data_IF_283230888286
#
_entry.id   IF_283230888286
#
_cell.length_a   1.000
_cell.length_b   1.000
_cell.length_c   1.000
_cell.angle_alpha   90.00
_cell.angle_beta   90.00
_cell.angle_gamma   90.00
#
_symmetry.space_group_name_H-M   'P 1'
#
loop_
_entity.id
_entity.type
_entity.pdbx_description
1 polymer ?
#
# COMPACT_ATOMS: atom_id res chain seq x y z
N UNK A 1 13.87 4.53 -0.87
CA UNK A 1 14.83 5.49 0.01
C UNK A 1 13.95 6.76 1.07
N UNK A 2 14.17 6.34 2.39
CA UNK A 2 13.65 6.93 3.50
C UNK A 2 14.68 7.95 4.44
N UNK A 3 14.27 8.84 4.62
CA UNK A 3 15.10 9.88 4.97
C UNK A 3 14.59 10.72 6.15
N UNK A 4 14.87 10.45 7.66
CA UNK A 4 14.68 11.63 8.52
C UNK A 4 15.71 12.49 8.60
N UNK A 5 14.88 13.51 8.70
CA UNK A 5 15.19 14.51 9.05
C UNK A 5 15.01 15.86 10.23
N UNK A 6 14.24 14.68 11.34
CA UNK A 6 13.82 14.86 12.59
C UNK A 6 15.20 15.00 13.08
N UNK A 7 15.36 15.79 14.37
CA UNK A 7 16.48 15.49 15.22
C UNK A 7 16.14 14.47 16.29
N UNK A 8 14.95 13.71 16.48
CA UNK A 8 14.30 12.33 17.13
C UNK A 8 14.17 11.33 16.24
N UNK A 9 14.34 10.05 17.02
CA UNK A 9 13.65 8.93 16.58
C UNK A 9 12.20 8.84 15.78
N UNK A 10 11.81 8.49 14.62
CA UNK A 10 10.68 8.62 13.88
C UNK A 10 10.50 7.34 12.91
N UNK A 11 9.01 7.35 13.15
CA UNK A 11 8.61 6.09 12.51
C UNK A 11 8.30 6.65 10.94
N UNK A 12 9.09 5.61 10.32
CA UNK A 12 8.87 6.51 8.72
C UNK A 12 8.17 5.30 7.59
N UNK A 13 7.52 6.00 6.71
CA UNK A 13 6.22 5.20 5.65
C UNK A 13 5.95 6.01 4.43
N UNK A 14 5.54 4.46 3.54
CA UNK A 14 5.92 5.43 2.04
C UNK A 14 4.70 4.16 1.83
N UNK A 15 4.26 4.65 0.84
CA UNK A 15 3.18 3.77 0.22
C UNK A 15 3.92 3.35 -1.58
N UNK A 16 3.59 1.79 -2.10
CA UNK A 16 4.05 1.69 -3.00
C UNK A 16 3.45 2.40 -4.53
N UNK A 17 2.29 2.97 -4.04
CA UNK A 17 1.75 3.46 -5.13
C UNK A 17 2.81 5.09 -5.19
N UNK A 18 3.06 5.42 -4.77
CA UNK A 18 4.02 6.79 -4.71
C UNK A 18 5.48 6.65 -5.82
N UNK A 19 4.99 5.61 -6.19
CA UNK A 19 6.50 5.49 -6.97
C UNK A 19 6.24 4.59 -8.34
N UNK A 20 6.24 5.55 -9.30
CA UNK A 20 5.75 5.28 -11.07
C UNK A 20 6.36 3.38 -11.53
N UNK A 21 7.73 3.37 -10.92
CA UNK A 21 7.94 2.00 -10.92
C UNK A 21 7.81 1.19 -10.48
N UNK A 22 6.80 1.13 -9.42
CA UNK A 22 6.28 0.30 -8.41
C UNK A 22 5.05 -0.08 -9.24
N UNK A 23 4.85 -1.49 -9.80
CA UNK A 23 3.51 -2.12 -9.55
C UNK A 23 2.24 -1.96 -8.74
N UNK A 24 1.61 -1.77 -8.51
CA UNK A 24 0.21 -1.96 -8.02
C UNK A 24 -0.13 -3.00 -7.65
N UNK A 25 -0.52 -3.82 -6.77
CA UNK A 25 -1.38 -4.95 -6.40
C UNK A 25 -0.34 -6.01 -6.64
N UNK A 26 0.85 -5.82 -6.23
CA UNK A 26 2.22 -6.95 -6.22
C UNK A 26 2.53 -6.49 -4.47
N UNK A 27 3.02 -7.50 -4.25
CA UNK A 27 3.91 -7.33 -2.91
C UNK A 27 5.38 -7.57 -3.89
N UNK A 28 5.78 -6.77 -2.47
CA UNK A 28 7.40 -6.58 -2.99
C UNK A 28 8.06 -7.25 -1.85
N UNK A 29 9.18 -7.95 -1.77
CA UNK A 29 10.36 -8.50 -0.70
C UNK A 29 11.08 -7.24 -0.70
N UNK A 30 11.13 -7.23 0.84
CA UNK A 30 12.00 -5.45 1.16
C UNK A 30 13.53 -6.25 1.88
N UNK A 31 14.63 -5.34 1.45
CA UNK A 31 15.91 -6.19 1.75
C UNK A 31 16.78 -4.44 2.15
N UNK A 32 16.93 -4.57 3.20
CA UNK A 32 18.09 -3.07 4.12
C UNK A 32 19.28 -3.63 3.21
N UNK A 33 19.69 -2.63 2.81
CA UNK A 33 20.70 -2.26 2.34
C UNK A 33 22.17 -2.30 2.77
N UNK A 34 21.64 -1.45 4.15
CA UNK A 34 23.02 -1.34 4.88
C UNK A 34 22.92 -2.30 6.20
N UNK A 35 21.77 -2.72 6.54
CA UNK A 35 22.34 -3.67 7.51
C UNK A 35 22.15 -5.20 6.53
N UNK A 36 22.22 -5.32 5.57
CA UNK A 36 22.04 -6.30 5.09
C UNK A 36 21.14 -7.62 5.30
N UNK A 37 19.82 -7.40 5.86
CA UNK A 37 18.39 -7.98 6.65
C UNK A 37 17.30 -8.31 5.69
N UNK A 38 16.88 -9.30 5.44
CA UNK A 38 15.66 -9.22 4.60
C UNK A 38 14.43 -9.01 5.43
N UNK A 39 13.68 -7.99 5.25
CA UNK A 39 12.32 -7.09 6.03
C UNK A 39 11.01 -7.90 5.63
N UNK A 40 11.47 -8.60 5.23
CA UNK A 40 10.02 -9.71 4.68
C UNK A 40 9.51 -9.07 3.90
N UNK A 41 8.40 -8.66 3.77
CA UNK A 41 7.26 -8.74 2.49
C UNK A 41 6.20 -7.59 2.74
N UNK A 42 6.30 -6.35 1.85
CA UNK A 42 5.49 -4.99 1.60
C UNK A 42 4.62 -5.35 0.95
N UNK A 43 3.30 -4.87 1.69
CA UNK A 43 2.00 -5.12 0.56
C UNK A 43 1.42 -3.74 0.83
N UNK A 44 1.11 -3.22 -0.03
CA UNK A 44 0.85 -1.75 -0.54
C UNK A 44 1.27 -0.42 0.56
N UNK A 45 1.98 -0.92 1.28
CA UNK A 45 2.89 -0.19 2.60
C UNK A 45 3.97 -0.68 2.98
N UNK A 46 5.20 0.19 3.66
CA UNK A 46 5.93 -0.13 4.18
C UNK A 46 6.26 0.66 5.14
N UNK A 47 6.59 0.09 6.72
CA UNK A 47 6.87 1.27 7.68
C UNK A 47 8.61 0.64 7.88
N UNK A 48 9.19 1.75 8.21
CA UNK A 48 10.54 1.81 9.03
C UNK A 48 10.49 2.19 10.46
N UNK A 49 10.24 1.29 11.49
CA UNK A 49 10.45 1.82 12.89
C UNK A 49 11.62 2.27 13.56
N UNK A 50 11.58 3.24 14.09
CA UNK A 50 12.79 4.09 14.70
C UNK A 50 13.82 4.26 14.11
N UNK A 51 13.64 5.15 13.19
CA UNK A 51 14.88 5.38 12.07
C UNK A 51 14.87 6.83 12.95
N UNK A 52 16.84 6.40 12.76
CA UNK A 52 17.44 7.53 13.82
C UNK A 52 17.16 9.34 13.65
N UNK A 53 17.38 9.94 14.08
CA UNK A 53 17.54 11.31 13.71
C UNK A 53 18.67 11.50 12.88
N UNK A 54 17.97 12.13 11.94
CA UNK A 54 19.02 12.48 10.91
C UNK A 54 19.33 11.03 9.71
N UNK A 55 18.73 9.95 10.00
CA UNK A 55 19.40 9.12 9.81
C UNK A 55 18.68 8.22 8.27
N UNK A 56 19.12 7.41 7.36
CA UNK A 56 18.77 6.57 6.35
C UNK A 56 18.52 5.47 6.20
N UNK A 57 17.45 4.86 5.56
CA UNK A 57 17.48 3.54 5.42
C UNK A 57 17.02 3.51 3.67
N UNK A 58 18.06 2.87 3.36
CA UNK A 58 18.52 2.26 1.98
C UNK A 58 17.27 0.71 2.11
N UNK A 59 16.56 0.92 1.07
CA UNK A 59 15.54 -0.43 0.47
C UNK A 59 15.69 -0.63 -0.73
N UNK A 60 15.95 -2.01 -0.85
CA UNK A 60 16.02 -2.53 -2.51
C UNK A 60 14.34 -3.38 -2.40
N UNK A 61 13.66 -3.09 -2.96
CA UNK A 61 12.00 -3.69 -3.46
C UNK A 61 12.51 -4.65 -4.48
N UNK A 62 12.06 -5.57 -4.37
CA UNK A 62 11.99 -7.08 -5.26
C UNK A 62 10.41 -7.14 -5.68
N UNK A 63 10.44 -7.90 -6.72
CA UNK A 63 8.85 -7.72 -7.28
C UNK A 63 8.95 -9.73 -6.09
N UNK A 64 7.77 -9.92 -5.58
CA UNK A 64 7.49 -10.92 -4.75
C UNK A 64 6.18 -11.87 -4.89
N UNK A 65 5.73 -11.04 -6.17
CA UNK A 65 4.37 -12.24 -6.65
C UNK A 65 2.89 -11.09 -6.36
N UNK A 66 2.04 -11.76 -6.60
CA UNK A 66 0.67 -10.98 -6.78
C UNK A 66 0.56 -10.81 -5.18
N UNK A 67 -0.05 -9.78 -4.99
CA UNK A 67 -0.93 -9.72 -3.64
C UNK A 67 -2.09 -10.69 -3.53
N UNK A 68 -2.07 -10.73 -1.51
CA UNK A 68 -3.27 -11.89 -1.50
C UNK A 68 -4.22 -11.75 -1.55
N UNK A 69 -4.84 -12.89 -1.90
CA UNK A 69 -6.58 -12.70 -2.23
C UNK A 69 -6.87 -11.85 -0.75
N UNK A 70 -7.94 -11.43 -0.62
CA UNK A 70 -9.13 -10.64 0.40
C UNK A 70 -8.67 -9.62 1.16
N UNK A 71 -7.44 -8.98 0.18
CA UNK A 71 -7.38 -7.54 0.50
C UNK A 71 -7.55 -6.73 0.17
N UNK A 72 -9.33 -6.12 0.68
CA UNK A 72 -10.23 -4.83 0.07
C UNK A 72 -9.24 -3.59 0.66
N UNK A 73 -9.73 -2.79 0.10
CA UNK A 73 -9.93 -2.29 -1.37
C UNK A 73 -9.04 -2.81 -2.55
N UNK A 74 -9.32 -3.51 -3.75
CA UNK A 74 -8.51 -4.39 -4.59
C UNK A 74 -7.17 -3.28 -5.00
N UNK A 75 -7.71 -2.04 -5.30
CA UNK A 75 -6.42 -0.93 -5.43
C UNK A 75 -6.61 -0.24 -4.37
N UNK A 76 -5.09 0.70 -4.16
CA UNK A 76 -4.38 1.69 -3.23
C UNK A 76 -5.58 3.19 -3.38
N UNK A 77 -6.11 3.32 -4.74
CA UNK A 77 -6.97 4.23 -5.40
C UNK A 77 -8.09 3.79 -5.97
N UNK A 78 -9.09 4.08 -5.20
CA UNK A 78 -10.58 3.90 -5.89
C UNK A 78 -10.71 4.09 -7.65
N UNK A 79 -10.37 5.01 -7.57
CA UNK A 79 -11.22 5.72 -9.04
C UNK A 79 -9.42 5.61 -9.91
N UNK A 80 -8.51 4.85 -9.48
CA UNK A 80 -8.32 4.19 -10.66
C UNK A 80 -8.09 3.07 -10.66
N UNK A 81 -9.27 2.08 -9.88
CA UNK A 81 -9.25 0.76 -9.71
C UNK A 81 -9.61 0.33 -11.33
N UNK A 82 -8.80 -0.10 -12.37
CA UNK A 82 -9.67 -0.99 -13.10
C UNK A 82 -9.33 -2.44 -13.40
N UNK A 83 -9.88 -3.14 -13.40
CA UNK A 83 -10.15 -4.73 -13.59
C UNK A 83 -9.35 -5.31 -15.14
N UNK A 84 -8.70 -6.05 -15.44
CA UNK A 84 -8.73 -7.20 -16.42
C UNK A 84 -9.26 -7.04 -17.44
N UNK A 85 -11.08 -6.79 -17.27
CA UNK A 85 -11.97 -6.47 -18.24
C UNK A 85 -12.00 -4.80 -18.41
N UNK A 86 -11.00 -3.53 -18.47
CA UNK A 86 -10.73 -2.44 -18.60
C UNK A 86 -12.14 -1.87 -17.98
N UNK A 87 -12.57 -2.77 -16.45
CA UNK A 87 -13.66 -1.47 -16.47
C UNK A 87 -13.28 -1.24 -14.95
N UNK A 88 -13.78 0.38 -14.77
CA UNK A 88 -13.36 0.80 -13.73
C UNK A 88 -14.51 -0.09 -12.08
N UNK A 89 -13.23 -0.29 -11.52
CA UNK A 89 -13.82 -1.07 -9.94
C UNK A 89 -14.42 0.32 -9.14
N UNK A 90 -15.21 0.70 -9.74
CA UNK A 90 -15.73 1.93 -8.72
C UNK A 90 -17.16 1.00 -8.01
N UNK A 91 -17.76 -0.10 -8.60
CA UNK A 91 -18.86 -0.74 -7.93
C UNK A 91 -18.55 -2.24 -7.45
N UNK A 92 -16.94 -2.30 -6.57
CA UNK A 92 -17.28 -3.43 -5.95
C UNK A 92 -18.09 -3.60 -4.99
N UNK A 93 -18.99 -3.63 -4.87
CA UNK A 93 -20.11 -4.45 -4.01
C UNK A 93 -19.83 -4.29 -2.26
N UNK A 94 -19.27 -2.41 -1.89
CA UNK A 94 -19.55 -2.29 -0.66
C UNK A 94 -20.75 -1.76 -0.90
N UNK A 95 -21.75 -1.66 -1.95
CA UNK A 95 -23.13 -1.67 -1.60
C UNK A 95 -23.67 -3.10 -1.43
N UNK A 96 -24.45 -3.43 0.10
CA UNK A 96 -25.67 -4.80 -0.38
C UNK A 96 -26.41 -3.94 -1.46
N UNK A 97 -26.45 -4.68 -2.07
CA UNK A 97 -27.01 -4.39 -3.75
C UNK A 97 -28.39 -3.58 -3.37
N UNK A 98 -28.11 -2.55 -3.93
CA UNK A 98 -29.25 -1.30 -3.96
C UNK A 98 -30.48 -1.28 -2.68
N UNK A 99 -30.84 -2.72 -2.29
CA UNK A 99 -31.61 -2.28 -0.50
C UNK A 99 -30.73 -1.76 0.69
N UNK A 100 -29.10 -1.74 0.63
CA UNK A 100 -28.86 -1.23 1.63
C UNK A 100 -28.52 0.57 1.46
N UNK A 101 -28.56 0.95 0.15
CA UNK A 101 -28.29 2.41 0.22
C UNK A 101 -29.65 2.79 0.09
N UNK A 102 -31.37 2.32 -0.26
CA UNK A 102 -32.57 2.44 0.35
C UNK A 102 -32.59 2.57 1.64
N UNK A 103 -31.91 2.18 2.44
CA UNK A 103 -31.66 1.55 4.50
C UNK A 103 -31.26 3.26 4.98
N UNK A 104 -29.95 3.42 4.00
CA UNK A 104 -29.61 4.80 4.80
C UNK A 104 -29.83 5.77 4.63
N UNK A 105 -31.04 6.06 2.94
CA UNK A 105 -31.76 6.92 2.94
C UNK A 105 -32.88 7.62 3.72
N UNK A 106 -33.58 6.46 3.84
CA UNK A 106 -34.77 6.93 5.30
C UNK A 106 -34.00 6.80 6.53
N UNK A 107 -33.47 7.01 6.52
CA UNK A 107 -32.72 6.93 8.12
C UNK A 107 -32.07 8.29 8.51
N UNK A 108 -32.33 9.38 7.41
CA UNK A 108 -32.09 10.45 7.63
C UNK A 108 -33.55 11.08 7.27
#
# INVERSE_FOLDING_TARGET
>A
MLLNVLDHPADMFFNLTESPWIRAGRQYSVRDLWTHTDNGTAIRNFTAHQVPPHGVVALLLKDAGDEPSGTQPPCARLEWCVDQNGTRIDDIGFGGGDEARRAWVEAI
#
